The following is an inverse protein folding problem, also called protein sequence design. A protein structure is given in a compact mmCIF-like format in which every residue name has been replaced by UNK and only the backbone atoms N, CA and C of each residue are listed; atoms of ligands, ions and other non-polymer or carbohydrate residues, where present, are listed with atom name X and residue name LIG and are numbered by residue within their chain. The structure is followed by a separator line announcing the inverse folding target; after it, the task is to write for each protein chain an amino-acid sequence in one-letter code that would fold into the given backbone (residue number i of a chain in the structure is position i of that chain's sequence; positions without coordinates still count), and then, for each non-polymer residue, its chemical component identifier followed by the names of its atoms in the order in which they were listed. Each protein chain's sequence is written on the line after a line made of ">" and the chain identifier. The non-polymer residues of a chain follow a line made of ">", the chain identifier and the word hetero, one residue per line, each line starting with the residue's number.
data_IF_461560163456
#
_entry.id   IF_461560163456
#
_cell.length_a   1.000
_cell.length_b   1.000
_cell.length_c   1.000
_cell.angle_alpha   90.00
_cell.angle_beta   90.00
_cell.angle_gamma   90.00
#
_symmetry.space_group_name_H-M   'P 1'
#
loop_
_entity.id
_entity.type
_entity.pdbx_description
1 polymer ?
#
# COMPACT_ATOMS: atom_id res chain seq x y z
N UNK A 1 17.45 40.89 -9.54
CA UNK A 1 16.29 41.35 -9.37
C UNK A 1 15.39 39.63 -9.39
N UNK A 2 15.29 38.72 -8.88
CA UNK A 2 14.03 37.49 -8.78
C UNK A 2 13.17 37.28 -9.71
N UNK A 3 13.33 36.64 -10.94
CA UNK A 3 11.79 37.26 -11.68
C UNK A 3 10.80 36.39 -10.92
N UNK A 4 9.38 36.77 -10.65
CA UNK A 4 8.11 36.25 -10.14
C UNK A 4 7.56 35.29 -11.29
N UNK A 5 8.61 34.47 -12.09
CA UNK A 5 8.01 33.59 -13.43
C UNK A 5 7.85 32.21 -12.70
N UNK A 6 8.17 31.49 -11.27
CA UNK A 6 7.56 30.80 -10.43
C UNK A 6 6.28 30.60 -10.35
N UNK A 7 5.67 31.87 -9.81
CA UNK A 7 4.09 32.41 -9.37
C UNK A 7 3.10 31.65 -10.71
N UNK A 8 3.70 31.46 -12.36
CA UNK A 8 2.92 30.70 -13.43
C UNK A 8 2.66 29.38 -13.00
N UNK A 9 4.13 28.75 -12.29
CA UNK A 9 3.64 27.14 -12.17
C UNK A 9 2.97 26.74 -11.19
N UNK A 10 2.26 28.21 -10.09
CA UNK A 10 1.28 27.52 -9.10
C UNK A 10 0.03 26.40 -9.40
N UNK A 11 -0.45 26.82 -10.63
CA UNK A 11 -1.63 26.35 -11.01
C UNK A 11 -1.28 25.20 -11.62
N UNK A 12 -0.46 24.87 -12.51
CA UNK A 12 0.19 23.35 -13.34
C UNK A 12 0.44 22.55 -11.51
N UNK A 13 1.13 23.19 -10.77
CA UNK A 13 1.33 22.13 -9.92
C UNK A 13 0.13 22.09 -9.15
N UNK A 14 -0.74 22.85 -8.64
CA UNK A 14 -2.20 22.08 -7.89
C UNK A 14 -2.97 21.53 -8.85
N UNK A 15 -2.43 21.61 -9.90
CA UNK A 15 -3.75 20.32 -10.92
C UNK A 15 -3.07 19.05 -10.67
N UNK A 16 -1.43 18.99 -10.85
CA UNK A 16 -0.51 17.84 -10.75
C UNK A 16 -1.18 17.18 -9.42
N UNK A 17 -0.91 18.14 -8.47
CA UNK A 17 -1.01 17.51 -7.14
C UNK A 17 -2.16 17.21 -6.90
N UNK A 18 -3.42 17.34 -7.24
CA UNK A 18 -5.01 17.54 -7.11
C UNK A 18 -5.29 15.53 -8.10
N UNK A 19 -4.65 15.33 -9.49
CA UNK A 19 -4.67 14.55 -9.84
C UNK A 19 -3.52 13.67 -9.34
N UNK A 20 -2.60 13.55 -8.33
CA UNK A 20 -2.02 12.61 -7.63
C UNK A 20 -2.46 12.06 -6.58
N UNK A 21 -3.44 12.96 -6.18
CA UNK A 21 -4.55 12.97 -5.16
C UNK A 21 -5.78 11.55 -5.77
N UNK A 22 -6.38 11.91 -7.00
CA UNK A 22 -7.57 11.49 -7.26
C UNK A 22 -7.37 10.22 -8.26
N UNK A 23 -5.96 10.25 -8.91
CA UNK A 23 -6.16 8.93 -9.10
C UNK A 23 -5.71 8.16 -8.86
N UNK A 24 -5.05 7.89 -7.22
CA UNK A 24 -5.10 6.37 -6.53
C UNK A 24 -6.45 5.89 -6.08
N UNK A 25 -7.15 7.13 -5.74
CA UNK A 25 -8.50 7.20 -5.61
C UNK A 25 -9.78 6.67 -6.77
N UNK A 26 -9.50 6.79 -7.53
CA UNK A 26 -10.14 6.30 -8.91
C UNK A 26 -9.95 5.08 -9.62
N UNK A 27 -8.17 4.79 -9.77
CA UNK A 27 -7.96 3.91 -10.28
C UNK A 27 -6.41 3.64 -9.28
N UNK A 28 -6.71 2.28 -8.22
CA UNK A 28 -5.49 2.26 -7.35
C UNK A 28 -4.84 1.23 -7.74
N UNK A 29 -4.94 0.21 -8.51
CA UNK A 29 -4.09 -0.61 -9.01
C UNK A 29 -2.95 -0.38 -9.42
N UNK A 30 -3.03 0.75 -10.23
CA UNK A 30 -1.97 1.49 -11.18
C UNK A 30 -1.69 2.72 -10.26
N UNK A 31 -2.54 3.75 -10.00
CA UNK A 31 -1.74 4.97 -9.55
C UNK A 31 -1.61 5.28 -8.06
N UNK A 32 -1.66 4.42 -7.39
CA UNK A 32 -1.04 4.46 -5.95
C UNK A 32 -0.26 4.90 -5.83
N UNK A 33 0.73 4.67 -6.26
CA UNK A 33 2.60 5.38 -5.89
C UNK A 33 2.34 6.77 -6.30
N UNK A 34 1.81 7.25 -7.17
CA UNK A 34 1.41 8.54 -7.37
C UNK A 34 0.89 9.53 -5.79
N UNK A 35 0.47 9.05 -5.11
CA UNK A 35 -0.26 9.36 -3.38
C UNK A 35 1.18 10.37 -3.11
N UNK A 36 2.11 9.27 -3.07
CA UNK A 36 3.81 10.01 -2.38
C UNK A 36 4.36 11.22 -2.77
N UNK A 37 3.59 11.66 -3.75
CA UNK A 37 4.18 12.91 -4.77
C UNK A 37 3.23 13.85 -4.68
N UNK A 38 2.14 13.54 -4.25
CA UNK A 38 0.89 14.36 -4.43
C UNK A 38 1.40 16.03 -3.44
N UNK A 39 1.93 15.57 -1.91
CA UNK A 39 2.30 16.96 -1.31
C UNK A 39 3.35 17.72 -1.83
N UNK A 40 3.93 17.02 -2.80
CA UNK A 40 5.32 17.98 -2.89
C UNK A 40 4.42 19.57 -4.07
N UNK A 41 3.52 19.04 -5.41
CA UNK A 41 3.07 19.76 -5.58
C UNK A 41 1.94 20.26 -5.27
N UNK A 42 1.14 19.96 -3.89
CA UNK A 42 0.45 21.17 -3.22
C UNK A 42 1.30 21.71 -2.31
N UNK A 43 2.15 21.58 -1.80
CA UNK A 43 2.44 22.48 -0.90
C UNK A 43 3.72 23.76 -0.82
N UNK A 44 4.28 22.97 -2.06
CA UNK A 44 5.45 23.98 -2.12
C UNK A 44 5.13 24.86 -3.20
N UNK A 45 4.19 25.31 -4.04
CA UNK A 45 3.70 26.59 -4.42
C UNK A 45 3.14 27.47 -3.15
N UNK A 46 2.58 26.56 -2.16
CA UNK A 46 2.30 27.22 -0.66
C UNK A 46 3.64 28.29 -0.10
N UNK A 47 4.45 27.06 0.09
CA UNK A 47 5.62 27.21 0.64
C UNK A 47 6.47 28.63 0.35
N UNK A 48 6.33 28.52 -0.96
CA UNK A 48 6.86 29.59 -1.91
C UNK A 48 6.31 30.91 -1.68
N UNK A 49 4.70 30.73 -1.49
CA UNK A 49 3.91 31.70 -2.01
C UNK A 49 3.89 32.56 -0.24
N UNK A 50 4.24 32.36 0.61
CA UNK A 50 4.23 32.15 1.79
C UNK A 50 5.87 33.05 2.45
N UNK A 51 6.35 32.57 1.45
CA UNK A 51 8.00 32.84 2.10
C UNK A 51 8.50 31.69 2.92
N UNK A 52 8.01 31.01 2.90
CA UNK A 52 8.83 29.72 3.45
C UNK A 52 10.07 29.44 3.12
N UNK A 53 10.77 28.08 3.22
CA UNK A 53 11.83 27.32 2.22
C UNK A 53 11.14 26.82 1.18
N UNK A 54 11.66 26.70 0.33
CA UNK A 54 11.40 26.13 -1.00
C UNK A 54 11.79 25.67 -1.92
N UNK A 55 11.72 24.30 -2.51
CA UNK A 55 12.73 24.10 -3.89
C UNK A 55 12.25 25.27 -4.98
N UNK A 56 10.72 25.55 -4.81
CA UNK A 56 11.18 26.34 -6.21
C UNK A 56 11.71 27.97 -5.98
N UNK A 57 11.99 27.86 -5.00
CA UNK A 57 12.86 29.55 -4.52
C UNK A 57 14.26 28.95 -4.75
N UNK A 58 14.64 27.51 -4.46
CA UNK A 58 16.21 27.67 -5.14
C UNK A 58 16.49 27.14 -6.78
N UNK A 59 15.44 26.70 -7.19
CA UNK A 59 15.15 26.90 -8.65
C UNK A 59 14.91 28.06 -9.20
N UNK A 60 14.49 29.49 -8.68
CA UNK A 60 14.91 30.78 -8.88
C UNK A 60 15.52 31.06 -9.19
N UNK A 61 16.46 30.69 -7.85
CA UNK A 61 18.21 30.96 -7.66
C UNK A 61 19.34 29.78 -8.52
N UNK A 62 18.46 29.22 -9.19
CA UNK A 62 19.36 28.35 -10.07
C UNK A 62 20.08 27.33 -9.08
N UNK A 63 19.84 27.04 -7.91
CA UNK A 63 20.34 25.85 -6.92
C UNK A 63 19.76 25.02 -7.25
N UNK A 64 19.89 23.81 -7.58
CA UNK A 64 19.42 22.43 -7.99
C UNK A 64 19.72 21.54 -6.83
N UNK A 65 20.88 21.99 -6.02
CA UNK A 65 21.81 21.17 -4.98
C UNK A 65 20.57 20.82 -4.31
N UNK A 66 20.35 21.02 -3.46
CA UNK A 66 18.98 20.72 -1.83
C UNK A 66 18.29 19.78 -2.88
N UNK A 67 17.17 19.36 -3.91
CA UNK A 67 16.72 18.66 -4.63
C UNK A 67 17.15 17.74 -4.46
N UNK A 68 18.33 17.51 -5.96
CA UNK A 68 19.45 16.46 -5.83
C UNK A 68 20.03 15.75 -4.56
N UNK A 69 20.60 16.61 -3.37
CA UNK A 69 20.36 16.12 -2.14
C UNK A 69 19.42 15.35 -1.24
N UNK A 70 18.10 15.39 -1.72
CA UNK A 70 16.92 14.95 -1.15
C UNK A 70 16.74 13.86 -2.13
N UNK A 71 17.08 13.88 -3.04
CA UNK A 71 16.66 12.84 -4.23
C UNK A 71 17.70 11.50 -3.51
N UNK A 72 18.50 11.81 -3.75
CA UNK A 72 20.29 10.92 -2.83
C UNK A 72 19.74 10.22 -1.30
N UNK A 73 19.57 10.76 -0.63
CA UNK A 73 19.21 10.81 0.64
C UNK A 73 17.96 9.66 0.47
N UNK A 74 16.71 10.32 0.05
CA UNK A 74 15.91 9.53 -0.55
C UNK A 74 15.63 7.91 -0.96
N UNK A 75 16.66 7.99 -1.79
CA UNK A 75 17.57 6.29 -2.45
C UNK A 75 17.96 5.91 -1.41
N UNK A 76 18.98 6.47 -0.61
CA UNK A 76 19.96 6.04 0.25
C UNK A 76 19.08 5.54 1.56
N UNK A 77 17.76 5.79 2.14
CA UNK A 77 16.91 5.82 3.40
C UNK A 77 16.27 4.70 2.67
N UNK A 78 15.80 4.90 1.26
CA UNK A 78 15.05 3.72 0.58
C UNK A 78 15.99 2.17 0.36
N UNK A 79 17.13 1.83 0.10
CA UNK A 79 18.03 1.06 0.22
C UNK A 79 18.19 0.58 1.83
N UNK A 80 18.39 1.25 2.52
CA UNK A 80 18.32 1.10 3.87
C UNK A 80 17.20 0.28 4.48
N UNK A 81 16.01 1.27 4.45
CA UNK A 81 14.73 0.54 4.64
C UNK A 81 14.15 -1.15 3.97
N UNK A 82 14.70 -1.32 2.52
CA UNK A 82 14.49 -2.43 2.00
C UNK A 82 15.66 -3.33 2.71
N UNK A 83 17.03 -3.32 3.43
CA UNK A 83 17.94 -4.10 3.15
C UNK A 83 17.23 -4.36 5.15
N UNK A 84 16.95 -3.78 5.86
CA UNK A 84 16.39 -4.48 7.14
C UNK A 84 14.98 -4.58 6.89
N UNK A 85 13.82 -4.70 6.03
CA UNK A 85 12.62 -5.01 5.82
C UNK A 85 13.19 -6.92 5.21
N UNK A 86 13.88 -7.02 4.20
CA UNK A 86 14.56 -8.16 3.87
C UNK A 86 14.90 -9.40 5.01
N UNK A 87 15.72 -8.76 6.02
CA UNK A 87 15.89 -9.62 7.18
C UNK A 87 14.86 -9.46 8.07
N UNK A 88 14.29 -9.07 8.24
CA UNK A 88 12.75 -8.46 9.24
C UNK A 88 11.78 -10.35 9.48
N UNK A 89 11.86 -10.87 10.81
CA UNK A 89 10.88 -11.81 10.78
C UNK A 89 9.93 -11.56 10.48
N UNK A 90 9.05 -10.53 10.38
CA UNK A 90 7.84 -10.09 9.83
C UNK A 90 8.20 -8.73 9.07
N UNK A 91 8.10 -9.50 7.67
CA UNK A 91 8.67 -8.14 6.45
C UNK A 91 7.75 -7.85 5.69
N UNK A 92 7.49 -7.10 5.08
CA UNK A 92 7.20 -5.97 3.66
C UNK A 92 7.13 -6.53 2.75
N UNK A 93 5.98 -6.84 2.06
CA UNK A 93 6.46 -7.74 0.76
C UNK A 93 5.35 -7.31 -0.21
N UNK A 94 6.28 -6.41 -1.47
CA UNK A 94 5.52 -5.85 -2.46
C UNK A 94 5.26 -6.63 -3.35
N UNK A 95 3.85 -6.49 -4.07
CA UNK A 95 3.52 -6.88 -5.04
C UNK A 95 2.87 -5.92 -5.96
N UNK A 96 3.54 -5.88 -7.12
CA UNK A 96 2.93 -4.68 -8.08
C UNK A 96 2.65 -5.27 -9.56
N UNK A 97 1.48 -4.67 -10.52
CA UNK A 97 1.51 -5.63 -11.21
C UNK A 97 1.96 -5.96 -12.46
N UNK A 98 3.25 -5.29 -12.21
CA UNK A 98 4.24 -5.06 -13.68
C UNK A 98 5.58 -5.69 -12.91
N UNK A 99 6.70 -6.46 -13.56
CA UNK A 99 7.93 -6.30 -13.63
C UNK A 99 8.41 -7.15 -11.90
N UNK A 100 7.30 -7.84 -11.06
CA UNK A 100 6.91 -8.42 -10.05
C UNK A 100 8.23 -9.74 -10.25
N UNK A 101 8.76 -9.55 -10.69
CA UNK A 101 9.98 -10.68 -10.91
C UNK A 101 11.27 -10.29 -10.76
N UNK A 102 11.49 -8.60 -11.05
CA UNK A 102 13.12 -8.23 -10.85
C UNK A 102 12.73 -7.34 -9.81
N UNK A 103 12.78 -8.18 -8.64
CA UNK A 103 13.26 -7.34 -7.30
C UNK A 103 14.61 -6.85 -6.88
N UNK A 104 14.60 -6.43 -6.20
CA UNK A 104 15.90 -6.07 -5.11
C UNK A 104 15.39 -6.39 -3.68
N UNK A 105 16.19 -7.37 -3.06
CA UNK A 105 15.41 -7.25 -1.61
C UNK A 105 13.98 -8.10 -1.98
N UNK A 106 13.21 -6.94 -1.32
CA UNK A 106 11.68 -7.36 -1.43
C UNK A 106 10.95 -7.18 -2.18
N UNK A 107 11.44 -5.41 -2.60
CA UNK A 107 10.84 -4.18 -3.32
C UNK A 107 11.53 -5.08 -5.00
N UNK A 108 10.28 -4.76 -5.76
CA UNK A 108 10.50 -4.64 -7.17
C UNK A 108 11.58 -3.56 -7.87
N UNK A 109 12.45 -3.44 -9.10
CA UNK A 109 13.22 -2.32 -9.06
C UNK A 109 12.26 -0.90 -9.29
N UNK A 110 11.18 -0.65 -9.61
CA UNK A 110 10.41 0.02 -9.94
C UNK A 110 10.20 0.84 -8.74
N UNK A 111 10.07 0.21 -7.89
CA UNK A 111 9.52 0.58 -6.77
C UNK A 111 10.53 1.41 -6.02
N UNK A 112 11.54 1.24 -5.89
CA UNK A 112 13.14 2.08 -5.75
C UNK A 112 12.81 3.55 -6.10
N UNK A 113 12.21 3.49 -7.16
CA UNK A 113 12.36 5.13 -7.53
C UNK A 113 10.78 5.91 -6.89
N UNK A 114 10.42 5.08 -6.08
CA UNK A 114 9.21 5.69 -5.32
C UNK A 114 10.19 6.42 -4.14
N UNK A 115 11.22 5.82 -3.29
CA UNK A 115 11.70 6.39 -2.56
C UNK A 115 11.95 8.25 -2.43
N UNK A 116 12.81 8.30 -3.87
CA UNK A 116 13.25 9.63 -3.89
C UNK A 116 12.32 10.44 -3.76
N UNK A 117 11.83 10.92 -4.46
CA UNK A 117 10.64 11.61 -4.54
C UNK A 117 9.30 11.70 -2.94
N UNK A 118 9.80 10.42 -2.40
CA UNK A 118 8.82 10.38 -0.58
C UNK A 118 9.98 11.89 0.40
N UNK A 119 11.35 11.95 0.33
CA UNK A 119 12.27 12.78 0.95
C UNK A 119 12.01 13.97 0.46
N UNK A 120 11.67 14.48 -0.80
CA UNK A 120 11.00 15.66 -1.24
C UNK A 120 9.55 16.08 -0.70
N UNK A 121 9.09 15.08 -0.69
CA UNK A 121 7.41 15.12 -0.16
C UNK A 121 7.94 15.03 1.44
N UNK A 122 8.59 14.84 2.27
CA UNK A 122 9.06 14.92 3.50
C UNK A 122 9.28 16.46 4.07
N UNK A 123 10.28 17.03 3.05
CA UNK A 123 10.96 18.56 2.95
C UNK A 123 9.50 19.14 2.84
N UNK A 124 9.17 19.51 1.56
CA UNK A 124 7.56 19.84 1.39
C UNK A 124 6.36 20.08 2.61
N UNK A 125 6.05 18.91 3.37
CA UNK A 125 5.53 18.83 4.30
C UNK A 125 6.45 19.70 5.85
N UNK A 126 7.50 19.20 5.89
CA UNK A 126 8.20 20.12 7.02
C UNK A 126 8.27 21.43 7.14
N UNK A 127 8.28 21.97 5.28
CA UNK A 127 8.21 23.21 5.47
C UNK A 127 7.24 24.11 5.49
N UNK A 128 5.79 23.40 5.51
CA UNK A 128 4.99 24.00 5.46
C UNK A 128 4.26 23.86 6.64
N UNK A 129 4.81 23.06 7.76
CA UNK A 129 4.44 23.13 8.83
C UNK A 129 5.10 24.04 9.42
N UNK A 130 6.32 24.64 8.93
CA UNK A 130 7.43 25.45 9.72
C UNK A 130 6.30 27.15 9.52
N UNK A 131 5.70 26.91 8.33
CA UNK A 131 4.87 28.36 7.98
C UNK A 131 4.62 28.44 9.14
N UNK A 132 3.59 27.66 9.85
CA UNK A 132 3.08 28.04 11.85
C UNK A 132 4.01 28.41 12.46
N UNK A 133 5.18 27.95 12.37
CA UNK A 133 6.23 28.26 12.86
C UNK A 133 6.99 29.78 13.25
N UNK A 134 6.60 30.52 12.29
CA UNK A 134 7.07 31.68 11.57
C UNK A 134 8.03 31.63 11.13
N UNK A 135 7.99 30.35 9.96
CA UNK A 135 9.21 29.84 9.15
C UNK A 135 10.55 29.47 9.62
N UNK A 136 10.56 29.19 10.92
CA UNK A 136 11.83 28.10 11.75
C UNK A 136 11.83 26.98 11.94
N UNK A 137 12.59 26.83 11.83
CA UNK A 137 13.07 25.15 11.60
C UNK A 137 12.90 24.26 13.27
N UNK A 138 12.65 23.39 13.50
CA UNK A 138 12.69 22.66 14.31
C UNK A 138 14.38 22.66 15.14
N UNK A 139 15.34 22.77 14.17
CA UNK A 139 16.66 22.74 14.32
C UNK A 139 17.44 24.17 14.86
N UNK A 140 16.68 25.29 15.32
CA UNK A 140 16.45 26.11 16.36
C UNK A 140 16.13 26.62 17.53
N UNK A 141 16.94 26.39 18.91
CA UNK A 141 16.48 26.18 19.84
C UNK A 141 15.69 27.27 20.40
N UNK A 142 15.55 28.19 20.03
CA UNK A 142 14.85 29.33 20.17
C UNK A 142 13.22 29.35 19.87
N UNK A 143 12.30 28.52 20.22
CA UNK A 143 11.14 28.56 20.02
C UNK A 143 9.39 28.81 20.55
N UNK A 144 9.38 29.60 20.68
CA UNK A 144 8.25 30.15 21.33
C UNK A 144 7.06 30.36 19.94
N UNK A 145 6.58 29.56 20.28
CA UNK A 145 4.61 29.48 19.95
C UNK A 145 4.02 30.93 19.57
N UNK A 146 4.04 31.45 19.11
CA UNK A 146 3.48 33.39 19.12
C UNK A 146 2.24 33.19 18.43
N UNK A 147 1.34 32.74 19.20
CA UNK A 147 0.19 32.78 19.13
C UNK A 147 -0.63 33.90 18.65
N UNK A 148 -0.01 35.08 18.70
CA UNK A 148 -0.91 36.28 18.65
C UNK A 148 -2.08 36.26 17.19
N UNK A 149 -1.29 35.26 16.06
CA UNK A 149 -2.37 34.75 15.03
C UNK A 149 -3.68 34.30 15.62
N UNK A 150 -5.13 34.55 16.68
CA UNK A 150 -5.80 34.30 17.01
C UNK A 150 -6.79 33.25 15.54
N UNK A 151 -6.01 32.22 15.34
CA UNK A 151 -6.96 31.16 14.01
C UNK A 151 -7.84 31.36 14.95
N UNK A 152 -9.09 31.23 14.54
CA UNK A 152 -10.09 30.76 15.21
C UNK A 152 -10.08 29.46 15.39
N UNK A 153 -10.09 29.10 16.63
CA UNK A 153 -10.07 27.77 16.92
C UNK A 153 -11.12 26.22 16.07
N UNK A 154 -12.01 27.38 16.26
CA UNK A 154 -13.11 27.03 14.92
C UNK A 154 -12.49 26.26 13.56
N UNK A 155 -11.94 27.29 13.22
CA UNK A 155 -11.16 27.37 11.80
C UNK A 155 -9.93 25.87 11.47
N UNK A 156 -9.82 25.84 12.96
CA UNK A 156 -8.21 24.81 13.25
C UNK A 156 -9.39 23.17 13.36
N UNK A 157 -10.08 23.50 14.00
CA UNK A 157 -11.32 22.22 14.19
C UNK A 157 -11.58 21.57 13.20
N UNK A 158 -12.23 22.51 12.27
CA UNK A 158 -12.87 22.36 11.21
C UNK A 158 -11.60 21.35 10.28
N UNK A 159 -10.36 22.22 9.77
CA UNK A 159 -9.80 21.93 8.88
C UNK A 159 -8.72 20.37 9.57
N UNK A 160 -9.07 19.94 10.83
CA UNK A 160 -8.14 18.71 11.48
C UNK A 160 -9.62 17.90 11.36
N UNK A 161 -10.87 17.92 11.29
CA UNK A 161 -11.57 17.40 11.27
C UNK A 161 -12.06 16.78 9.84
N UNK A 162 -12.33 18.16 8.71
CA UNK A 162 -11.73 17.79 7.80
C UNK A 162 -10.92 16.48 7.16
N UNK A 163 -9.42 17.14 7.49
CA UNK A 163 -8.63 16.49 6.99
C UNK A 163 -8.95 14.59 7.69
N UNK A 164 -8.99 14.49 8.93
CA UNK A 164 -9.49 13.14 9.35
C UNK A 164 -10.23 12.76 8.59
N UNK A 165 -11.40 13.30 7.82
CA UNK A 165 -12.54 12.81 7.49
C UNK A 165 -12.00 12.53 5.82
N UNK A 166 -11.19 13.40 5.17
CA UNK A 166 -10.57 13.17 4.00
C UNK A 166 -9.53 12.05 3.75
N UNK A 167 -8.58 11.67 5.12
CA UNK A 167 -8.14 10.82 5.05
C UNK A 167 -8.81 9.60 5.52
N UNK A 168 -9.56 9.46 6.14
CA UNK A 168 -10.28 8.00 6.31
C UNK A 168 -11.50 7.43 5.23
N UNK A 169 -11.68 8.69 4.42
CA UNK A 169 -12.18 8.39 2.77
C UNK A 169 -10.97 7.55 2.15
N UNK A 170 -9.87 8.76 1.97
CA UNK A 170 -8.86 7.63 1.15
C UNK A 170 -8.42 6.52 1.61
N UNK A 171 -8.36 6.17 3.07
CA UNK A 171 -7.70 4.73 3.70
C UNK A 171 -8.70 3.76 3.77
N UNK A 172 -10.05 4.28 3.39
CA UNK A 172 -11.62 2.82 3.15
C UNK A 172 -11.18 2.79 2.00
N UNK A 173 -11.30 3.75 0.63
CA UNK A 173 -11.11 3.82 -0.54
C UNK A 173 -10.17 2.64 -1.17
N UNK A 174 -8.97 3.01 -0.52
CA UNK A 174 -7.79 1.83 -0.46
C UNK A 174 -8.22 0.83 -0.01
N UNK A 175 -8.13 0.52 0.77
CA UNK A 175 -8.98 -0.57 2.15
C UNK A 175 -10.00 -1.45 0.38
N UNK A 176 -10.63 -0.79 0.37
CA UNK A 176 -11.76 -1.40 -0.45
C UNK A 176 -11.56 -1.51 -2.19
N UNK A 177 -11.05 -0.49 -2.57
CA UNK A 177 -10.53 -0.98 -3.61
C UNK A 177 -9.42 -1.18 -4.43
N UNK A 178 -8.61 -1.39 -3.60
CA UNK A 178 -7.16 -2.27 -3.77
C UNK A 178 -6.83 -3.75 -3.84
N UNK A 179 -6.74 -4.41 -5.38
CA UNK A 179 -6.57 -5.52 -5.08
C UNK A 179 -5.50 -5.98 -4.07
N UNK A 180 -5.86 -7.35 -3.17
CA UNK A 180 -4.64 -8.08 -2.52
C UNK A 180 -3.95 -8.13 -3.67
N UNK A 181 -2.41 -7.49 -3.46
CA UNK A 181 -1.37 -7.51 -4.14
C UNK A 181 -0.84 -9.02 -4.40
N UNK A 182 -1.26 -9.61 -3.33
CA UNK A 182 -1.03 -11.38 -3.77
C UNK A 182 -2.27 -11.83 -4.28
N UNK A 183 -2.39 -12.33 -5.65
CA UNK A 183 -3.73 -13.21 -6.11
C UNK A 183 -2.97 -14.50 -5.93
N UNK A 184 -3.66 -15.35 -4.82
CA UNK A 184 -3.29 -16.88 -4.97
C UNK A 184 -3.32 -17.68 -6.14
N UNK A 185 -2.69 -18.22 -7.01
CA UNK A 185 -2.86 -18.92 -8.42
C UNK A 185 -3.21 -20.23 -7.97
N UNK A 186 -3.87 -21.09 -8.62
CA UNK A 186 -4.43 -22.33 -8.86
C UNK A 186 -3.47 -23.04 -8.49
N UNK A 187 -2.45 -23.11 -9.10
CA UNK A 187 -0.88 -23.69 -9.57
C UNK A 187 -0.40 -23.53 -8.08
N UNK A 188 -0.62 -22.67 -7.17
CA UNK A 188 -0.01 -22.60 -5.74
C UNK A 188 -0.39 -23.23 -4.62
N UNK A 189 -1.85 -23.93 -5.29
CA UNK A 189 -2.52 -24.67 -4.26
C UNK A 189 -1.84 -26.66 -4.41
N UNK A 190 -1.04 -26.67 -3.85
CA UNK A 190 -0.67 -27.99 -3.74
C UNK A 190 -1.29 -28.65 -3.37
N UNK A 191 -2.55 -28.62 -3.17
CA UNK A 191 -3.70 -29.28 -2.85
C UNK A 191 -4.70 -29.91 -3.41
N UNK A 192 -4.69 -29.49 -5.19
CA UNK A 192 -4.99 -29.68 -6.15
C UNK A 192 -4.57 -30.45 -7.02
N UNK A 193 -5.04 -31.97 -7.75
CA UNK A 193 -3.72 -32.38 -7.75
C UNK A 193 -3.39 -31.81 -9.55
N UNK A 194 -1.85 -31.92 -9.83
CA UNK A 194 -1.84 -31.11 -11.33
C UNK A 194 -2.54 -31.49 -12.38
N UNK A 195 -3.31 -32.66 -12.98
CA UNK A 195 -4.09 -33.09 -13.80
C UNK A 195 -4.84 -31.78 -13.54
N UNK A 196 -5.93 -31.36 -12.33
CA UNK A 196 -6.95 -30.45 -12.05
C UNK A 196 -6.63 -28.89 -12.36
N UNK A 197 -5.44 -28.46 -12.17
CA UNK A 197 -4.83 -27.43 -12.57
C UNK A 197 -4.56 -27.27 -13.83
N UNK A 198 -4.19 -27.82 -14.31
CA UNK A 198 -4.00 -27.80 -15.74
C UNK A 198 -5.53 -27.35 -16.41
N UNK A 199 -6.69 -28.66 -16.20
CA UNK A 199 -7.85 -28.52 -16.59
C UNK A 199 -8.89 -27.03 -16.12
N UNK A 200 -8.24 -26.52 -14.82
CA UNK A 200 -8.55 -25.43 -14.60
C UNK A 200 -8.04 -24.36 -15.23
N UNK A 201 -6.94 -23.90 -15.56
CA UNK A 201 -5.87 -23.25 -16.70
C UNK A 201 -6.86 -22.69 -17.88
N UNK A 202 -7.47 -24.28 -18.43
CA UNK A 202 -7.77 -24.24 -19.61
C UNK A 202 -9.16 -23.80 -19.66
N UNK A 203 -9.97 -23.91 -18.76
CA UNK A 203 -10.96 -23.02 -18.37
C UNK A 203 -11.01 -21.87 -18.01
N UNK A 204 -10.08 -20.98 -18.47
CA UNK A 204 -9.37 -19.59 -17.93
C UNK A 204 -9.75 -19.50 -16.21
N UNK A 205 -9.61 -20.23 -15.40
CA UNK A 205 -9.37 -20.12 -14.18
C UNK A 205 -7.99 -20.23 -13.57
N UNK A 206 -7.80 -19.15 -13.27
CA UNK A 206 -6.28 -19.17 -13.30
C UNK A 206 -6.08 -18.66 -11.43
N UNK A 207 -6.92 -18.13 -11.01
CA UNK A 207 -6.60 -17.37 -9.88
C UNK A 207 -7.48 -18.30 -8.84
N UNK A 208 -7.34 -18.42 -7.17
CA UNK A 208 -8.04 -19.01 -6.12
C UNK A 208 -9.14 -18.10 -6.53
N UNK A 209 -9.23 -16.28 -6.74
CA UNK A 209 -10.71 -15.86 -6.46
C UNK A 209 -11.62 -16.30 -8.27
N UNK A 210 -10.85 -16.91 -9.13
CA UNK A 210 -11.56 -17.21 -10.48
C UNK A 210 -12.21 -18.62 -9.93
N UNK A 211 -11.49 -19.38 -9.38
CA UNK A 211 -12.13 -20.67 -8.55
C UNK A 211 -13.15 -20.26 -7.78
N UNK A 212 -13.27 -19.59 -6.72
CA UNK A 212 -13.82 -19.48 -5.61
C UNK A 212 -15.65 -18.47 -6.53
N UNK A 213 -15.24 -17.74 -7.21
CA UNK A 213 -16.20 -17.11 -7.69
C UNK A 213 -16.91 -18.12 -8.82
N UNK A 214 -16.56 -19.15 -9.15
CA UNK A 214 -17.09 -19.97 -10.65
C UNK A 214 -18.03 -21.04 -9.06
N UNK A 215 -16.86 -21.59 -7.78
CA UNK A 215 -17.57 -22.67 -7.36
C UNK A 215 -18.37 -21.99 -5.98
N UNK A 216 -18.91 -20.79 -5.63
CA UNK A 216 -19.15 -20.30 -4.49
C UNK A 216 -20.96 -20.43 -4.93
N UNK A 217 -21.62 -20.78 -5.70
CA UNK A 217 -22.80 -21.08 -5.69
C UNK A 217 -22.50 -22.57 -6.10
N UNK A 218 -24.37 -23.65 -5.66
CA UNK A 218 -23.98 -24.88 -5.60
C UNK A 218 -24.20 -25.56 -7.61
N UNK A 219 -24.60 -24.73 -7.97
CA UNK A 219 -24.78 -25.23 -9.32
C UNK A 219 -23.79 -25.17 -10.17
N UNK A 220 -23.02 -24.01 -9.89
CA UNK A 220 -21.59 -23.75 -10.39
C UNK A 220 -20.20 -25.11 -9.67
N UNK A 221 -20.56 -25.35 -8.45
CA UNK A 221 -19.75 -26.76 -7.77
C UNK A 221 -20.20 -27.84 -8.40
N UNK A 222 -21.91 -28.31 -9.00
CA UNK A 222 -22.19 -29.52 -9.76
C UNK A 222 -21.88 -29.26 -11.24
N UNK A 223 -21.65 -28.14 -12.41
CA UNK A 223 -21.29 -28.13 -13.48
C UNK A 223 -19.74 -28.26 -13.28
N UNK A 224 -18.76 -27.36 -12.12
CA UNK A 224 -17.40 -27.86 -12.42
C UNK A 224 -17.10 -29.00 -11.79
N UNK A 225 -17.66 -30.06 -10.83
CA UNK A 225 -17.56 -31.18 -10.38
C UNK A 225 -17.93 -32.09 -11.37
N UNK A 226 -18.98 -31.73 -12.34
CA UNK A 226 -19.40 -33.27 -13.78
C UNK A 226 -18.27 -32.92 -14.71
N UNK A 227 -17.62 -31.41 -14.92
CA UNK A 227 -16.85 -31.32 -16.04
C UNK A 227 -15.55 -32.21 -15.68
N UNK A 228 -14.83 -31.51 -14.48
CA UNK A 228 -13.65 -32.49 -13.86
C UNK A 228 -13.80 -33.97 -13.22
N UNK A 229 -15.24 -34.55 -13.29
CA UNK A 229 -14.80 -36.05 -13.07
C UNK A 229 -14.76 -36.03 -11.45
N UNK A 230 -15.00 -35.18 -10.62
CA UNK A 230 -14.35 -34.92 -9.12
C UNK A 230 -15.87 -35.04 -8.70
N UNK A 231 -15.66 -35.51 -6.75
CA UNK A 231 -16.96 -35.76 -6.31
C UNK A 231 -17.39 -34.16 -5.40
N UNK A 232 -18.69 -34.11 -5.37
CA UNK A 232 -19.42 -33.34 -4.60
C UNK A 232 -18.50 -32.72 -3.07
N UNK A 233 -17.85 -33.75 -2.52
CA UNK A 233 -17.30 -33.25 -1.28
C UNK A 233 -15.97 -32.69 -1.58
N UNK A 234 -15.17 -32.95 -2.78
CA UNK A 234 -13.97 -32.81 -2.86
C UNK A 234 -14.35 -30.61 -3.62
N UNK A 235 -15.09 -31.01 -4.08
CA UNK A 235 -15.35 -29.68 -5.04
C UNK A 235 -15.73 -28.82 -4.01
N UNK A 236 -16.46 -28.85 -2.61
CA UNK A 236 -16.87 -28.34 -1.93
C UNK A 236 -15.44 -27.97 -1.20
N UNK A 237 -14.60 -28.69 -0.80
CA UNK A 237 -13.47 -28.27 0.23
C UNK A 237 -12.88 -27.40 -0.95
N UNK A 238 -12.35 -27.17 -2.18
CA UNK A 238 -12.11 -26.44 -2.84
C UNK A 238 -12.68 -24.69 -2.52
N UNK A 239 -14.10 -25.18 -2.38
CA UNK A 239 -15.09 -24.09 -2.22
C UNK A 239 -14.57 -22.95 -0.57
N UNK A 240 -14.82 -23.99 0.54
CA UNK A 240 -14.31 -23.96 1.76
C UNK A 240 -12.69 -23.27 1.49
N UNK A 241 -11.65 -24.13 0.88
CA UNK A 241 -10.57 -23.13 0.87
C UNK A 241 -10.28 -22.51 0.43
N UNK A 242 -11.32 -22.04 -1.17
CA UNK A 242 -10.77 -20.74 -1.66
C UNK A 242 -11.58 -19.84 -1.35
N UNK A 243 -12.54 -19.76 -0.49
CA UNK A 243 -12.61 -18.80 0.28
C UNK A 243 -12.22 -18.33 1.58
N UNK A 244 -11.44 -19.09 2.36
CA UNK A 244 -10.45 -18.97 3.29
C UNK A 244 -9.34 -18.42 2.75
N UNK A 245 -8.30 -18.98 2.01
CA UNK A 245 -7.58 -17.90 1.15
C UNK A 245 -7.56 -16.75 0.35
N UNK A 246 -9.10 -16.19 0.17
CA UNK A 246 -9.25 -14.78 -0.10
C UNK A 246 -9.40 -14.43 0.84
N UNK A 247 -9.54 -14.43 1.82
CA UNK A 247 -9.30 -13.54 3.32
C UNK A 247 -8.13 -12.82 3.09
N UNK A 248 -8.25 -11.21 3.44
CA UNK A 248 -7.16 -9.95 3.28
C UNK A 248 -6.04 -10.71 4.02
N UNK A 249 -4.47 -11.03 3.15
CA UNK A 249 -3.34 -10.68 4.33
C UNK A 249 -3.36 -12.29 4.49
N UNK A 250 -4.42 -13.20 4.54
CA UNK A 250 -3.72 -14.58 4.53
C UNK A 250 -3.17 -16.00 3.82
N UNK A 251 -3.33 -15.93 2.62
CA UNK A 251 -2.91 -15.92 1.56
C UNK A 251 -2.58 -17.76 1.65
N UNK A 252 -2.05 -18.87 0.38
CA UNK A 252 -2.05 -20.06 0.37
C UNK A 252 -0.81 -20.36 2.08
N UNK A 253 0.03 -19.94 1.99
CA UNK A 253 1.00 -20.02 3.00
C UNK A 253 0.48 -20.31 4.46
N UNK A 254 -0.45 -19.22 4.72
CA UNK A 254 -1.08 -18.97 6.12
C UNK A 254 -2.09 -19.96 6.42
N UNK A 255 -3.20 -20.46 4.81
CA UNK A 255 -4.38 -21.33 5.15
C UNK A 255 -3.46 -22.53 5.17
N UNK A 256 -2.32 -23.36 4.82
CA UNK A 256 -1.98 -24.19 4.78
C UNK A 256 -1.43 -24.66 6.29
N UNK A 257 -1.28 -23.53 7.07
CA UNK A 257 -0.76 -23.75 8.48
C UNK A 257 -1.73 -23.62 9.36
N UNK A 258 -2.91 -22.97 9.30
CA UNK A 258 -3.99 -23.12 9.93
C UNK A 258 -4.74 -24.17 9.48
N UNK A 259 -5.21 -25.02 8.52
CA UNK A 259 -5.22 -26.27 8.19
C UNK A 259 -4.72 -27.49 8.94
N UNK A 260 -3.64 -27.43 9.17
CA UNK A 260 -3.25 -28.18 10.06
C UNK A 260 -2.99 -28.27 11.28
N UNK A 261 -3.58 -27.20 12.23
CA UNK A 261 -4.57 -27.15 13.55
C UNK A 261 -5.64 -27.45 13.34
N UNK A 262 -6.20 -28.23 11.90
CA UNK A 262 -7.76 -28.25 11.86
C UNK A 262 -8.62 -26.93 11.81
N UNK A 263 -8.19 -26.01 10.95
CA UNK A 263 -9.14 -24.93 10.55
C UNK A 263 -8.63 -24.74 8.88
N UNK A 264 -9.98 -25.39 8.10
CA UNK A 264 -9.92 -25.05 6.95
C UNK A 264 -10.99 -24.55 6.18
N UNK A 265 -11.93 -24.05 7.36
CA UNK A 265 -13.00 -22.90 6.58
C UNK A 265 -13.41 -21.98 7.52
N UNK A 266 -13.87 -20.65 6.86
CA UNK A 266 -13.93 -19.39 7.45
C UNK A 266 -15.01 -19.58 9.08
N UNK A 267 -16.13 -20.41 8.92
CA UNK A 267 -16.58 -20.84 9.87
C UNK A 267 -15.94 -21.15 10.76
N UNK A 268 -15.11 -22.53 10.84
CA UNK A 268 -14.19 -22.62 12.00
C UNK A 268 -13.04 -21.76 12.49
N UNK A 269 -12.83 -21.21 11.80
CA UNK A 269 -11.87 -19.87 11.76
C UNK A 269 -12.19 -18.86 13.00
N UNK A 270 -13.98 -18.40 12.45
CA UNK A 270 -14.56 -17.30 12.88
C UNK A 270 -14.84 -17.57 14.72
N UNK A 271 -14.90 -19.11 14.96
CA UNK A 271 -14.93 -19.60 16.20
C UNK A 271 -13.74 -20.10 17.07
N UNK A 272 -12.45 -19.79 16.69
CA UNK A 272 -11.18 -19.79 17.10
C UNK A 272 -11.32 -18.40 18.67
N UNK A 273 -10.37 -18.83 19.17
CA UNK A 273 -10.16 -17.58 20.48
C UNK A 273 -8.43 -17.12 19.77
N UNK A 274 -8.45 -16.36 19.41
CA UNK A 274 -7.36 -15.46 18.68
C UNK A 274 -6.05 -15.38 19.42
N UNK A 275 -5.91 -16.16 20.58
CA UNK A 275 -4.65 -16.24 21.55
C UNK A 275 -4.17 -17.40 21.48
N UNK A 276 -5.24 -18.74 21.62
CA UNK A 276 -5.31 -19.46 21.56
C UNK A 276 -4.42 -20.16 20.12
N UNK A 277 -5.22 -19.84 19.17
CA UNK A 277 -5.07 -20.36 17.72
C UNK A 277 -3.62 -19.57 17.46
N UNK A 278 -3.24 -18.30 17.77
CA UNK A 278 -1.74 -18.05 17.47
C UNK A 278 -1.01 -19.08 18.15
N UNK A 279 -0.74 -19.56 19.40
CA UNK A 279 0.44 -20.18 20.28
C UNK A 279 -0.17 -21.62 19.25
N UNK A 280 -1.30 -22.64 18.98
CA UNK A 280 -1.35 -23.38 18.32
C UNK A 280 -0.44 -23.34 16.37
N UNK A 281 -0.64 -22.29 15.81
CA UNK A 281 0.15 -21.98 14.88
C UNK A 281 1.68 -21.87 14.86
N UNK A 282 2.10 -21.31 16.06
CA UNK A 282 3.07 -21.31 16.36
C UNK A 282 4.10 -22.40 16.41
N UNK A 283 3.21 -23.23 17.15
CA UNK A 283 4.04 -24.78 17.73
C UNK A 283 3.80 -25.39 16.47
N UNK A 284 3.41 -25.69 15.60
CA UNK A 284 2.56 -26.04 14.19
C UNK A 284 3.87 -25.59 13.34
N UNK A 285 4.45 -24.28 13.27
CA UNK A 285 5.15 -23.56 12.56
C UNK A 285 6.73 -24.09 12.83
N UNK A 286 7.19 -24.38 14.25
CA UNK A 286 8.06 -24.51 14.93
C UNK A 286 8.34 -26.35 14.41
N UNK A 287 7.48 -27.11 14.49
CA UNK A 287 7.91 -28.10 14.20
C UNK A 287 8.49 -28.81 12.92
N UNK A 288 7.10 -27.77 11.38
CA UNK A 288 7.32 -27.91 10.37
C UNK A 288 7.31 -26.65 9.67
N UNK A 289 7.93 -25.77 9.63
CA UNK A 289 7.88 -23.87 8.86
C UNK A 289 7.74 -24.05 7.43
N UNK A 290 6.32 -23.34 7.59
CA UNK A 290 5.40 -23.58 6.22
C UNK A 290 5.65 -21.95 5.56
N UNK A 291 6.03 -21.13 7.23
CA UNK A 291 6.38 -19.38 6.66
C UNK A 291 7.52 -19.14 7.04
#
# INVERSE_FOLDING_TARGET
>A
RAIPESRKWYIPFWIVGGAFLILPITLPQYCFPLIWGSLIFLLEPINHRFGGKSLMRDWERRNPSKFLLLLTAGLACGLFWEFWNFWARSKWVYTVPFFDELKGFEMPFLGFLGFPPFAVECYAIYNFISLFRHKRGWERDQYTLNLEHRTRPMAIAVSVLGLAIFYAFVFHSIDTKTINSYIARVSDLNLIEPEYQEKLEEMDLHTVDDLFQRIKEPEGRKELGEKLGISDDQISDWAKWSQLIRLKGLGVKNFLLLRDVGVDDVQTLARQQPFKLYEKLVRANEADPIT
#
